data_IF_583127805917
#
_entry.id   IF_583127805917
#
_cell.length_a   1.000
_cell.length_b   1.000
_cell.length_c   1.000
_cell.angle_alpha   90.00
_cell.angle_beta   90.00
_cell.angle_gamma   90.00
#
_symmetry.space_group_name_H-M   'P 1'
#
loop_
_entity.id
_entity.type
_entity.pdbx_description
1 polymer ?
#
# COMPACT_ATOMS: atom_id res chain seq x y z
N UNK A 1 5.59 -2.13 -12.86
CA UNK A 1 5.54 -0.79 -12.63
C UNK A 1 4.32 -0.86 -11.40
N UNK A 2 4.56 0.20 -10.80
CA UNK A 2 3.77 0.71 -9.24
C UNK A 2 2.26 1.76 -9.75
N UNK A 3 1.44 1.06 -9.21
CA UNK A 3 0.56 1.81 -9.32
C UNK A 3 0.20 2.65 -7.83
N UNK A 4 -0.47 4.10 -8.27
CA UNK A 4 -0.54 4.78 -7.44
C UNK A 4 -2.02 5.03 -6.94
N UNK A 5 -2.86 4.54 -7.87
CA UNK A 5 -4.25 4.71 -7.44
C UNK A 5 -4.27 4.39 -6.17
N UNK A 6 -5.16 4.75 -5.45
CA UNK A 6 -5.91 4.69 -4.07
C UNK A 6 -4.93 4.84 -3.05
N UNK A 7 -4.00 5.37 -3.05
CA UNK A 7 -2.80 5.67 -2.50
C UNK A 7 -3.61 7.16 -1.50
N UNK A 8 -3.45 7.59 -0.32
CA UNK A 8 -3.74 9.07 0.34
C UNK A 8 -2.82 9.83 -0.73
N UNK A 9 -3.21 10.98 -1.08
CA UNK A 9 -2.06 12.17 -1.73
C UNK A 9 -0.60 12.66 -0.62
N UNK A 10 -1.41 12.37 0.50
CA UNK A 10 0.09 12.74 1.12
C UNK A 10 0.88 11.32 1.08
N UNK A 11 0.87 9.99 1.61
CA UNK A 11 1.85 8.95 1.07
C UNK A 11 1.96 9.09 -0.42
N UNK A 12 1.44 9.01 -1.12
CA UNK A 12 1.61 9.42 -3.01
C UNK A 12 2.88 10.53 -2.92
N UNK A 13 2.75 11.52 -2.51
CA UNK A 13 3.96 12.66 -2.64
C UNK A 13 4.82 11.98 -2.06
N UNK A 14 4.84 11.53 -0.84
CA UNK A 14 6.04 11.27 -0.07
C UNK A 14 6.80 10.01 -0.65
N UNK A 15 6.32 9.11 -0.98
CA UNK A 15 6.70 7.83 -1.84
C UNK A 15 7.21 7.81 -3.12
N UNK A 16 6.45 8.89 -3.65
CA UNK A 16 7.61 9.48 -5.35
C UNK A 16 8.76 10.00 -5.39
N UNK A 17 9.06 10.70 -3.85
CA UNK A 17 10.16 11.41 -3.70
C UNK A 17 10.74 10.33 -3.14
N UNK A 18 10.67 9.65 -2.58
CA UNK A 18 11.66 8.31 -2.11
C UNK A 18 11.91 7.36 -3.49
N UNK A 19 11.08 7.32 -4.52
CA UNK A 19 11.43 6.83 -5.69
C UNK A 19 12.15 7.52 -6.66
N UNK A 20 12.21 8.54 -6.51
CA UNK A 20 13.20 9.83 -6.95
C UNK A 20 14.65 9.98 -6.43
N UNK A 21 14.49 9.73 -5.19
CA UNK A 21 15.84 9.31 -4.62
C UNK A 21 16.77 7.72 -5.09
N UNK A 22 15.72 7.18 -4.90
CA UNK A 22 16.63 5.52 -5.41
C UNK A 22 17.02 5.76 -6.62
N UNK A 23 15.69 6.27 -7.90
CA UNK A 23 16.58 6.37 -9.19
C UNK A 23 17.92 6.92 -8.88
N UNK A 24 17.89 8.25 -8.48
CA UNK A 24 19.22 9.07 -8.52
C UNK A 24 20.16 8.12 -7.89
N UNK A 25 20.21 7.23 -7.07
CA UNK A 25 20.84 6.28 -6.31
C UNK A 25 21.21 7.27 -4.99
N UNK A 26 20.58 8.05 -4.32
CA UNK A 26 20.72 8.88 -3.28
C UNK A 26 20.21 7.97 -2.24
N UNK A 27 20.89 6.58 -1.78
CA UNK A 27 19.98 5.84 -0.83
C UNK A 27 19.87 6.12 0.12
N UNK A 28 20.75 6.82 0.92
CA UNK A 28 19.99 7.42 2.18
C UNK A 28 18.76 8.44 2.24
N UNK A 29 19.09 8.84 1.61
CA UNK A 29 17.97 10.05 1.09
C UNK A 29 16.72 9.46 1.01
N UNK A 30 16.54 8.21 0.10
CA UNK A 30 15.70 6.99 0.00
C UNK A 30 14.96 6.58 1.46
N UNK A 31 15.93 6.04 2.54
CA UNK A 31 15.98 5.70 3.42
C UNK A 31 15.13 6.37 4.60
N UNK A 32 15.56 7.92 4.20
CA UNK A 32 15.08 8.80 4.58
C UNK A 32 13.52 9.04 4.47
N UNK A 33 13.23 9.01 3.21
CA UNK A 33 12.10 9.25 2.39
C UNK A 33 11.16 8.15 2.64
N UNK A 34 11.61 6.91 2.84
CA UNK A 34 10.66 5.95 2.81
C UNK A 34 9.97 6.12 4.12
N UNK A 35 11.20 6.22 5.12
CA UNK A 35 10.58 6.55 6.45
C UNK A 35 9.22 7.14 6.64
N UNK A 36 9.66 8.52 6.49
CA UNK A 36 8.47 9.42 6.03
C UNK A 36 7.40 8.99 5.39
N UNK A 37 7.28 7.93 4.38
CA UNK A 37 6.25 7.26 3.44
C UNK A 37 5.19 6.49 4.58
N UNK A 38 6.35 5.84 5.36
CA UNK A 38 5.34 4.47 6.22
C UNK A 38 4.67 5.25 7.37
N UNK A 39 5.64 6.64 7.82
CA UNK A 39 5.00 7.38 8.79
C UNK A 39 3.90 8.00 8.81
N UNK A 40 3.57 8.57 7.09
CA UNK A 40 2.32 8.77 6.87
C UNK A 40 1.34 7.89 6.53
N UNK A 41 1.62 6.73 5.90
CA UNK A 41 0.80 5.62 5.88
C UNK A 41 0.09 5.26 7.70
N UNK A 42 0.85 5.23 8.81
CA UNK A 42 0.78 4.52 9.88
C UNK A 42 -0.15 6.00 10.41
N UNK A 43 0.00 7.16 10.45
CA UNK A 43 -0.56 8.24 10.55
C UNK A 43 -2.14 7.99 10.29
N UNK A 44 -2.25 7.65 8.96
CA UNK A 44 -3.89 7.53 8.14
C UNK A 44 -4.27 6.57 8.65
N UNK A 45 -3.90 4.98 8.87
CA UNK A 45 -4.29 4.09 9.03
C UNK A 45 -4.50 4.21 10.59
N UNK A 46 -3.79 4.26 11.22
CA UNK A 46 -4.10 4.13 12.95
C UNK A 46 -3.38 2.66 13.40
N UNK A 47 -3.54 2.86 14.41
CA UNK A 47 -2.59 1.51 15.38
C UNK A 47 -3.05 -0.04 14.83
N UNK A 48 -4.30 -0.10 14.80
CA UNK A 48 -4.56 -1.24 13.66
C UNK A 48 -3.92 -1.57 12.55
N UNK A 49 -3.60 -0.57 11.33
CA UNK A 49 -3.29 -0.20 10.00
C UNK A 49 -1.92 -0.84 10.61
N UNK A 50 -0.70 -0.26 11.39
CA UNK A 50 0.30 -0.40 11.57
C UNK A 50 0.77 -1.77 11.99
N UNK A 51 -0.45 -2.38 13.04
CA UNK A 51 -0.03 -3.54 13.16
C UNK A 51 -0.01 -4.89 12.18
N UNK A 52 -1.43 -4.30 11.24
CA UNK A 52 -1.33 -5.33 10.32
C UNK A 52 -0.04 -5.02 8.98
N UNK A 53 0.27 -3.90 9.25
CA UNK A 53 1.79 -3.89 8.15
C UNK A 53 2.98 -3.99 8.84
N UNK A 54 3.20 -4.90 9.97
CA UNK A 54 3.94 -5.15 11.57
C UNK A 54 3.52 -6.54 10.72
N UNK A 55 2.72 -7.51 10.67
CA UNK A 55 2.72 -8.79 10.21
C UNK A 55 2.59 -9.17 8.90
N UNK A 56 2.75 -8.02 8.06
CA UNK A 56 2.61 -8.37 6.70
C UNK A 56 4.44 -8.40 6.03
N UNK A 57 4.92 -7.43 7.16
CA UNK A 57 6.51 -7.12 6.78
C UNK A 57 7.03 -8.58 7.01
N UNK A 58 6.79 -9.27 8.31
CA UNK A 58 7.10 -10.59 8.48
C UNK A 58 6.52 -11.98 7.84
N UNK A 59 5.62 -11.42 7.23
CA UNK A 59 4.87 -12.51 5.79
C UNK A 59 6.09 -12.43 4.86
N UNK A 60 6.14 -11.54 4.45
CA UNK A 60 7.37 -10.57 3.34
C UNK A 60 8.73 -11.48 3.72
N UNK A 61 9.36 -11.61 4.96
CA UNK A 61 10.46 -11.99 5.07
C UNK A 61 10.34 -13.32 5.02
N UNK A 62 9.46 -14.51 5.28
CA UNK A 62 9.65 -15.62 5.09
C UNK A 62 9.47 -16.05 3.42
N UNK A 63 8.40 -15.09 3.21
CA UNK A 63 8.40 -15.74 1.35
C UNK A 63 9.30 -15.41 0.45
N UNK A 64 9.88 -14.33 0.94
CA UNK A 64 11.00 -13.28 0.22
C UNK A 64 12.62 -13.95 0.66
N UNK A 65 12.66 -15.02 1.35
CA UNK A 65 14.09 -15.39 1.81
C UNK A 65 14.59 -14.15 2.27
N UNK A 66 14.79 -13.21 3.01
CA UNK A 66 15.28 -11.79 3.19
C UNK A 66 16.30 -12.54 4.20
N UNK A 67 17.51 -11.78 4.20
CA UNK A 67 18.33 -12.49 5.16
C UNK A 67 18.33 -11.63 6.63
N UNK A 68 18.39 -12.07 7.96
CA UNK A 68 18.21 -11.69 9.02
C UNK A 68 18.56 -10.37 9.23
N UNK A 69 20.18 -9.95 8.80
CA UNK A 69 20.69 -8.57 9.00
C UNK A 69 19.57 -7.34 7.91
N UNK A 70 19.49 -7.62 7.16
CA UNK A 70 18.97 -6.68 5.93
C UNK A 70 17.85 -6.65 6.18
N UNK A 71 16.99 -7.25 7.06
CA UNK A 71 15.42 -7.45 7.48
C UNK A 71 15.33 -6.54 8.48
N UNK A 72 16.53 -6.43 9.68
CA UNK A 72 16.77 -5.42 10.90
C UNK A 72 16.21 -4.39 10.52
N UNK A 73 17.41 -4.11 9.40
CA UNK A 73 17.34 -2.71 8.66
C UNK A 73 16.39 -2.07 8.30
N UNK A 74 15.49 -3.05 7.34
CA UNK A 74 14.61 -2.52 6.35
C UNK A 74 13.55 -2.17 7.87
N UNK A 75 13.31 -3.17 9.26
CA UNK A 75 12.27 -3.17 10.32
C UNK A 75 12.58 -1.55 11.08
N UNK A 76 13.81 -1.58 10.99
CA UNK A 76 14.17 -0.09 11.34
C UNK A 76 13.90 0.93 10.37
N UNK A 77 14.19 1.21 9.29
CA UNK A 77 13.34 2.20 8.54
C UNK A 77 11.96 2.38 8.59
N UNK A 78 11.22 1.22 8.46
CA UNK A 78 10.01 1.24 8.17
C UNK A 78 9.51 1.40 9.69
N UNK A 79 9.37 1.05 10.83
CA UNK A 79 9.38 1.40 12.48
C UNK A 79 10.12 2.55 13.05
N UNK A 80 11.03 2.60 12.89
CA UNK A 80 12.21 2.86 13.35
C UNK A 80 12.22 2.63 15.04
N UNK A 81 12.58 3.07 15.85
CA UNK A 81 12.90 2.46 17.40
C UNK A 81 12.56 3.51 18.27
N UNK A 82 11.17 3.76 19.17
CA UNK A 82 10.69 4.43 19.94
C UNK A 82 11.72 4.91 20.59
N UNK A 83 12.96 4.19 21.55
CA UNK A 83 13.64 4.36 22.47
C UNK A 83 14.82 5.17 22.11
N UNK A 84 14.76 5.77 21.12
CA UNK A 84 16.34 6.20 20.09
C UNK A 84 15.45 7.82 20.53
N UNK A 85 16.32 8.37 21.47
CA UNK A 85 16.43 9.97 21.14
C UNK A 85 16.57 10.66 19.76
N UNK A 86 17.57 9.82 19.72
CA UNK A 86 18.57 10.79 18.04
C UNK A 86 17.99 9.45 16.94
N UNK A 87 16.83 9.25 16.31
CA UNK A 87 17.04 8.18 15.80
C UNK A 87 17.83 8.30 14.26
N UNK A 88 18.23 7.65 14.20
CA UNK A 88 19.77 7.14 13.50
C UNK A 88 18.63 6.15 12.29
N UNK A 89 19.09 6.57 10.66
CA UNK A 89 18.70 5.75 9.88
C UNK A 89 19.83 4.48 9.56
N UNK A 90 19.50 3.92 9.41
CA UNK A 90 20.54 3.00 8.88
C UNK A 90 20.94 3.60 7.65
N UNK A 91 22.57 3.31 7.65
CA UNK A 91 23.11 3.68 5.67
C UNK A 91 22.73 1.96 4.90
N UNK A 92 22.46 2.04 4.05
CA UNK A 92 21.94 1.10 2.83
C UNK A 92 23.09 1.15 2.41
N UNK A 93 23.11 0.04 1.68
CA UNK A 93 23.76 0.17 0.50
C UNK A 93 22.57 -0.19 -0.78
N UNK A 94 23.46 -0.79 -2.02
CA UNK A 94 22.35 -0.70 -3.00
C UNK A 94 21.37 -1.80 -2.85
N UNK A 95 21.62 -2.70 -2.72
CA UNK A 95 20.84 -4.14 -2.40
C UNK A 95 19.95 -3.83 -1.62
N UNK A 96 20.43 -3.29 -0.06
CA UNK A 96 19.77 -3.70 1.06
C UNK A 96 18.75 -2.32 0.23
N UNK A 97 18.83 -1.31 -0.38
CA UNK A 97 17.81 -0.20 -0.87
C UNK A 97 16.64 -0.76 -1.86
N UNK A 98 17.06 -1.52 -2.64
CA UNK A 98 16.48 -2.28 -3.11
C UNK A 98 15.53 -3.11 -2.70
N UNK A 99 16.07 -3.87 -1.52
CA UNK A 99 14.93 -4.66 -0.93
C UNK A 99 13.79 -4.01 -0.37
N UNK A 100 14.73 -2.95 0.29
CA UNK A 100 13.58 -2.10 0.88
C UNK A 100 12.02 -1.44 0.10
N UNK A 101 13.02 -1.13 -1.38
CA UNK A 101 12.34 -0.48 -1.98
C UNK A 101 10.70 -1.93 -2.88
N UNK A 102 11.72 -3.02 -2.68
CA UNK A 102 10.39 -3.76 -3.23
C UNK A 102 9.48 -3.88 -1.78
N UNK A 103 9.56 -4.18 -0.52
CA UNK A 103 8.72 -4.67 0.54
C UNK A 103 7.94 -3.58 0.76
N UNK A 104 8.48 -2.13 0.34
CA UNK A 104 7.60 -0.84 0.52
C UNK A 104 6.66 -0.87 -0.41
N UNK A 105 6.92 -1.38 -1.61
CA UNK A 105 6.13 -1.20 -2.54
C UNK A 105 4.73 -2.30 -2.68
N UNK A 106 5.52 -3.57 -1.48
CA UNK A 106 4.64 -4.24 -1.38
C UNK A 106 3.06 -4.12 -0.45
N UNK A 107 4.18 -3.21 0.80
CA UNK A 107 3.46 -2.98 1.83
C UNK A 107 2.15 -2.25 1.54
N UNK A 108 2.29 -1.16 0.70
CA UNK A 108 1.46 -0.05 0.24
C UNK A 108 0.91 -1.04 -1.02
N UNK A 109 0.79 -1.65 -1.33
CA UNK A 109 0.16 -2.25 -2.00
C UNK A 109 -0.95 -2.84 -2.03
N UNK A 110 -0.78 -3.83 -0.56
CA UNK A 110 -1.49 -4.94 0.43
C UNK A 110 -2.80 -3.52 0.86
N UNK A 111 -2.42 -2.70 1.35
CA UNK A 111 -2.98 -2.14 2.40
C UNK A 111 -3.85 -0.91 1.45
N UNK A 112 -3.42 -0.28 0.34
CA UNK A 112 -4.27 0.58 -0.44
C UNK A 112 -4.66 0.12 -1.72
N UNK A 113 -3.55 -0.29 -2.72
CA UNK A 113 -4.13 -0.47 -4.41
C UNK A 113 -4.68 -1.70 -4.09
N UNK A 114 -4.84 -2.81 -3.69
CA UNK A 114 -5.63 -3.80 -3.43
C UNK A 114 -6.74 -3.78 -3.00
N UNK A 115 -6.98 -3.14 -1.69
CA UNK A 115 -8.23 -3.10 -0.98
C UNK A 115 -9.02 -2.16 -1.58
N UNK A 116 -8.26 -0.85 -2.55
CA UNK A 116 -9.29 -0.11 -2.96
C UNK A 116 -9.67 -0.41 -4.34
N UNK A 117 -8.89 -1.08 -5.00
CA UNK A 117 -9.30 -2.14 -6.29
C UNK A 117 -11.06 -3.45 -6.32
N UNK A 118 -10.42 -4.04 -5.03
CA UNK A 118 -11.51 -4.82 -4.63
C UNK A 118 -12.66 -4.59 -4.38
N UNK A 119 -12.23 -2.59 -3.42
CA UNK A 119 -13.91 -2.30 -3.31
C UNK A 119 -14.58 -1.61 -4.48
N UNK A 120 -13.39 -1.18 -5.50
CA UNK A 120 -14.11 -0.43 -6.21
C UNK A 120 -14.95 -1.40 -7.58
N UNK A 121 -13.96 -2.61 -6.99
CA UNK A 121 -15.00 -3.88 -8.43
C UNK A 121 -16.14 -4.34 -7.93
N UNK A 122 -16.12 -4.25 -5.90
CA UNK A 122 -17.59 -4.69 -5.44
C UNK A 122 -19.07 -3.93 -5.89
N UNK A 123 -18.72 -2.33 -5.72
CA UNK A 123 -19.18 -1.42 -5.70
C UNK A 123 -19.78 -1.58 -7.77
N UNK A 124 -18.67 -1.41 -8.76
CA UNK A 124 -18.76 -1.64 -9.80
C UNK A 124 -20.43 -2.69 -10.00
N UNK A 125 -19.47 -4.08 -9.34
CA UNK A 125 -20.82 -5.03 -9.62
C UNK A 125 -22.15 -4.91 -8.56
N UNK A 126 -21.74 -3.49 -7.80
CA UNK A 126 -23.42 -3.58 -7.13
C UNK A 126 -24.31 -3.19 -8.04
N UNK A 127 -23.51 -1.51 -8.65
CA UNK A 127 -24.30 -0.94 -9.49
C UNK A 127 -24.58 -1.16 -10.88
N UNK A 128 -24.24 -2.80 -11.73
CA UNK A 128 -24.29 -3.15 -12.51
C UNK A 128 -25.43 -3.72 -12.13
N UNK A 129 -25.74 -4.71 -11.01
CA UNK A 129 -26.73 -5.26 -10.62
C UNK A 129 -27.82 -4.70 -10.61
N UNK A 130 -27.53 -3.09 -9.72
CA UNK A 130 -29.27 -2.48 -9.45
C UNK A 130 -29.49 -2.10 -11.03
N UNK A 131 -28.69 -1.76 -11.99
CA UNK A 131 -29.56 -1.55 -13.20
C UNK A 131 -30.20 -2.44 -13.76
N UNK A 132 -29.19 -3.53 -13.65
CA UNK A 132 -30.02 -4.68 -14.47
C UNK A 132 -31.71 -5.41 -14.08
N UNK A 133 -31.31 -4.90 -13.07
CA UNK A 133 -32.75 -5.40 -11.93
C UNK A 133 -33.79 -3.85 -12.53
N UNK A 134 -33.36 -2.90 -12.33
CA UNK A 134 -34.38 -1.65 -12.87
C UNK A 134 -34.56 -1.94 -14.18
N UNK A 135 -33.55 -1.91 -15.66
CA UNK A 135 -33.77 -2.45 -16.85
C UNK A 135 -35.10 -3.58 -17.06
N UNK A 136 -35.22 -4.57 -15.74
CA UNK A 136 -36.02 -5.79 -16.40
C UNK A 136 -37.33 -4.87 -15.60
N UNK A 137 -37.41 -4.36 -14.38
CA UNK A 137 -38.72 -3.61 -13.94
C UNK A 137 -39.30 -2.75 -15.26
N UNK A 138 -38.44 -2.07 -16.12
CA UNK A 138 -38.70 -0.87 -16.92
C UNK A 138 -39.21 -1.69 -17.94
N UNK A 139 -38.52 -2.79 -18.69
CA UNK A 139 -39.12 -3.02 -19.84
C UNK A 139 -40.61 -3.28 -20.50
N UNK A 140 -41.50 -2.60 -21.28
CA UNK A 140 -42.79 -2.72 -20.97
C UNK A 140 -43.50 -4.26 -21.68
N UNK A 141 -42.34 -4.53 -22.37
CA UNK A 141 -42.99 -6.25 -22.54
C UNK A 141 -43.26 -7.23 -21.40
N UNK A 142 -42.43 -6.45 -20.16
CA UNK A 142 -42.48 -7.57 -19.06
C UNK A 142 -43.79 -7.13 -18.43
N UNK A 143 -44.18 -5.86 -18.83
CA UNK A 143 -45.32 -5.49 -17.64
C UNK A 143 -46.44 -5.62 -18.05
N UNK A 144 -46.38 -5.80 -19.40
CA UNK A 144 -47.86 -5.41 -20.24
C UNK A 144 -48.43 -7.04 -20.00
N UNK A 145 -48.05 -7.87 -20.33
CA UNK A 145 -48.38 -9.57 -19.78
C UNK A 145 -49.55 -9.73 -19.28
N UNK A 146 -49.55 -9.35 -17.56
CA UNK A 146 -50.75 -9.37 -16.59
C UNK A 146 -51.81 -8.75 -16.80
N UNK A 147 -51.70 -8.09 -17.89
CA UNK A 147 -53.06 -7.19 -18.37
C UNK A 147 -53.84 -7.96 -18.55
N UNK A 148 -53.92 -8.93 -19.59
CA UNK A 148 -54.86 -9.88 -19.71
C UNK A 148 -55.98 -10.30 -18.87
#
# INVERSE_FOLDING_TARGET
KFSFTHLPEEVEVLFREALACYSGGSYNAFAAMARRTMQGAFAELGEAGKLRIFDQLNDVRSMADIDAPTFIEIKRVIFGTDSDPHPSLPLLDDQQAGVLLEVIKDLLYQVYVRKGRLQQAMMMRRYFADESLHDLSAVPGREAPPRR
#
